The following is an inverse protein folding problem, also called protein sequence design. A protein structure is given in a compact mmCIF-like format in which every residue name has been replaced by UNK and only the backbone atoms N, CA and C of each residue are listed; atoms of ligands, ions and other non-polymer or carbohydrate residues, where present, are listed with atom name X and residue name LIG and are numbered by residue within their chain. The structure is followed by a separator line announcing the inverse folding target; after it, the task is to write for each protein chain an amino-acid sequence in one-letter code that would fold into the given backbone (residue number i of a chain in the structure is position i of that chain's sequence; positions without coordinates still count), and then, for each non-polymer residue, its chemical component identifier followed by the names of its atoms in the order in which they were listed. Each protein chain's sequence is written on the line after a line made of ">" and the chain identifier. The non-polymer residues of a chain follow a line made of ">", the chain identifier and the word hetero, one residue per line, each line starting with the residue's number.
data_IF_147951122880
#
_entry.id   IF_147951122880
#
_cell.length_a   1.000
_cell.length_b   1.000
_cell.length_c   1.000
_cell.angle_alpha   90.00
_cell.angle_beta   90.00
_cell.angle_gamma   90.00
#
_symmetry.space_group_name_H-M   'P 1'
#
loop_
_entity.id
_entity.type
_entity.pdbx_description
1 polymer ?
#
# COMPACT_ATOMS: atom_id res chain seq x y z
N UNK A 1 5.67 58.03 18.25
CA UNK A 1 5.01 57.07 18.33
C UNK A 1 4.88 56.12 16.92
N UNK A 2 5.69 55.07 17.07
CA UNK A 2 5.26 53.65 15.70
C UNK A 2 5.54 52.54 16.10
N UNK A 3 4.53 52.07 17.09
CA UNK A 3 4.40 50.70 17.29
C UNK A 3 4.58 49.66 15.55
N UNK A 4 5.24 49.47 15.31
CA UNK A 4 5.50 48.98 13.84
C UNK A 4 5.26 47.12 14.46
N UNK A 5 3.81 46.79 15.19
CA UNK A 5 3.52 45.23 15.44
C UNK A 5 4.54 44.30 14.70
N UNK A 6 5.02 43.56 14.86
CA UNK A 6 5.72 42.28 14.08
C UNK A 6 4.40 41.07 14.08
N UNK A 7 3.49 40.78 13.11
CA UNK A 7 2.73 39.46 13.36
C UNK A 7 4.07 38.55 12.87
N UNK A 8 4.12 37.75 13.81
CA UNK A 8 4.88 36.67 13.73
C UNK A 8 4.07 35.49 13.65
N UNK A 9 4.31 34.66 12.47
CA UNK A 9 3.17 33.45 11.86
C UNK A 9 3.67 32.43 12.77
N UNK A 10 3.21 32.18 13.56
CA UNK A 10 2.72 30.86 14.53
C UNK A 10 3.13 29.71 13.57
N UNK A 11 4.41 28.94 13.96
CA UNK A 11 4.78 27.61 13.56
C UNK A 11 3.50 26.53 13.51
N UNK A 12 3.52 26.62 12.16
CA UNK A 12 3.05 25.29 11.51
C UNK A 12 3.49 23.99 12.01
N UNK A 13 3.17 23.22 12.71
CA UNK A 13 3.76 22.03 12.78
C UNK A 13 3.83 21.11 11.21
N UNK A 14 4.72 21.27 10.52
CA UNK A 14 4.90 20.51 9.23
C UNK A 14 5.17 18.63 9.47
N UNK A 15 4.16 18.33 9.68
CA UNK A 15 4.24 16.60 9.66
C UNK A 15 4.88 15.91 8.64
N UNK A 16 6.39 16.07 8.51
CA UNK A 16 7.43 15.08 7.93
C UNK A 16 7.01 13.81 7.64
N UNK A 17 5.67 13.66 6.57
CA UNK A 17 5.44 12.00 5.97
C UNK A 17 6.28 11.29 4.91
N UNK A 18 6.91 10.28 5.82
CA UNK A 18 7.69 9.80 5.14
C UNK A 18 7.19 8.85 3.98
N UNK A 19 7.34 9.40 2.86
CA UNK A 19 7.09 8.28 1.72
C UNK A 19 7.14 6.79 2.03
N UNK A 20 5.64 6.28 1.37
CA UNK A 20 5.91 4.79 1.75
C UNK A 20 5.45 4.74 3.68
N UNK A 21 4.61 5.51 4.25
CA UNK A 21 4.26 5.30 5.50
C UNK A 21 2.99 5.09 5.38
N UNK A 22 1.97 4.80 4.14
CA UNK A 22 0.61 4.95 3.78
C UNK A 22 0.64 3.62 4.50
N UNK A 23 -0.56 3.17 5.09
CA UNK A 23 -0.74 1.82 5.68
C UNK A 23 -1.42 1.64 4.54
N UNK A 24 -1.28 0.27 3.85
CA UNK A 24 -1.62 -0.37 2.35
C UNK A 24 -3.35 -0.50 2.63
N UNK A 25 -4.41 -0.07 1.90
CA UNK A 25 -5.59 -0.05 2.28
C UNK A 25 -5.97 -1.53 1.47
N UNK A 26 -6.63 -2.09 2.61
CA UNK A 26 -7.23 -3.56 2.11
C UNK A 26 -7.97 -3.38 0.51
N UNK A 27 -7.84 -4.52 -0.44
CA UNK A 27 -8.11 -4.47 -1.51
C UNK A 27 -7.70 -3.45 -2.44
N UNK A 28 -6.53 -2.68 -2.41
CA UNK A 28 -5.66 -2.25 -3.00
C UNK A 28 -4.72 -3.20 -3.71
N UNK A 29 -3.84 -2.90 -5.01
CA UNK A 29 -3.36 -4.10 -5.24
C UNK A 29 -1.99 -4.45 -4.88
N UNK A 30 -1.50 -3.21 -3.92
CA UNK A 30 -0.94 -3.99 -2.90
C UNK A 30 -0.73 -4.68 -2.09
N UNK A 31 -1.96 -4.41 -1.33
CA UNK A 31 -2.61 -5.63 -0.17
C UNK A 31 -2.93 -6.68 -1.02
N UNK A 32 -3.07 -7.01 -2.35
CA UNK A 32 -3.28 -8.20 -3.20
C UNK A 32 -1.80 -8.72 -3.59
N UNK A 33 -0.62 -8.11 -3.57
CA UNK A 33 0.91 -8.29 -3.91
C UNK A 33 1.11 -8.63 -2.69
N UNK A 34 1.10 -8.11 -1.37
CA UNK A 34 1.21 -8.63 0.19
C UNK A 34 0.77 -9.94 0.10
N UNK A 35 -0.40 -10.14 0.43
CA UNK A 35 -0.59 -11.41 0.45
C UNK A 35 -0.39 -12.61 -0.53
N UNK A 36 -0.61 -12.64 -1.56
CA UNK A 36 0.46 -12.92 -2.13
C UNK A 36 1.69 -13.53 -1.98
N UNK A 37 2.38 -13.07 -1.47
CA UNK A 37 3.99 -13.00 -1.31
C UNK A 37 3.88 -13.40 0.38
N UNK A 38 2.90 -13.26 1.25
CA UNK A 38 3.00 -14.15 2.44
C UNK A 38 2.48 -15.64 2.11
N UNK A 39 1.88 -15.67 1.29
CA UNK A 39 1.68 -17.36 0.56
C UNK A 39 2.52 -17.97 -0.39
N UNK A 40 3.60 -17.24 -0.50
CA UNK A 40 4.74 -17.86 -0.66
C UNK A 40 5.29 -17.35 -2.43
N UNK A 41 4.00 -16.24 -3.39
CA UNK A 41 3.93 -16.49 -4.47
C UNK A 41 4.54 -15.15 -4.68
N UNK A 42 5.54 -15.20 -5.66
CA UNK A 42 6.67 -14.12 -6.32
C UNK A 42 6.23 -13.67 -7.58
N UNK A 43 5.92 -14.83 -8.23
CA UNK A 43 6.19 -14.78 -9.74
C UNK A 43 4.57 -15.68 -10.01
N UNK A 44 3.98 -15.12 -11.22
CA UNK A 44 3.04 -16.22 -11.81
C UNK A 44 3.20 -16.12 -13.78
N UNK A 45 3.42 -17.39 -14.19
CA UNK A 45 3.29 -17.25 -15.50
C UNK A 45 4.62 -16.82 -15.77
N UNK A 46 5.88 -16.57 -15.26
CA UNK A 46 6.80 -15.97 -15.38
C UNK A 46 6.76 -14.36 -15.41
N UNK A 47 6.10 -13.94 -14.87
CA UNK A 47 6.25 -12.50 -14.63
C UNK A 47 5.78 -11.89 -12.94
N UNK A 48 6.45 -11.14 -12.97
CA UNK A 48 6.57 -10.46 -11.45
C UNK A 48 4.66 -9.88 -11.17
N UNK A 49 4.57 -10.03 -9.86
CA UNK A 49 3.01 -9.76 -9.19
C UNK A 49 2.91 -8.30 -9.12
N UNK A 50 4.00 -7.43 -9.33
CA UNK A 50 3.74 -6.42 -9.27
C UNK A 50 3.28 -5.61 -10.91
N UNK A 51 3.60 -6.55 -11.49
CA UNK A 51 3.14 -6.36 -12.92
C UNK A 51 2.13 -6.65 -13.48
N UNK A 52 1.00 -7.08 -12.67
CA UNK A 52 0.08 -7.52 -12.45
C UNK A 52 -1.61 -6.40 -12.59
N UNK A 53 -2.53 -6.72 -12.51
CA UNK A 53 -4.15 -5.58 -11.97
C UNK A 53 -4.59 -6.34 -11.18
N UNK A 54 -4.96 -5.38 -10.28
CA UNK A 54 -5.14 -5.74 -9.27
C UNK A 54 -6.78 -7.03 -9.24
N UNK A 55 -7.33 -6.69 -10.01
CA UNK A 55 -8.77 -8.01 -10.14
C UNK A 55 -7.56 -9.15 -10.64
N UNK A 56 -6.55 -9.68 -11.36
CA UNK A 56 -6.30 -11.11 -11.55
C UNK A 56 -5.34 -11.21 -10.31
N UNK A 57 -4.86 -10.90 -9.26
CA UNK A 57 -4.19 -10.74 -7.90
C UNK A 57 -5.40 -11.50 -7.07
N UNK A 58 -6.18 -10.48 -6.90
CA UNK A 58 -7.54 -11.17 -6.70
C UNK A 58 -8.01 -12.51 -6.91
N UNK A 59 -8.28 -12.68 -8.00
CA UNK A 59 -8.41 -14.34 -8.37
C UNK A 59 -7.39 -15.68 -8.41
N UNK A 60 -6.42 -14.24 -8.27
CA UNK A 60 -4.89 -15.30 -8.21
C UNK A 60 -5.13 -16.23 -6.34
N UNK A 61 -5.32 -15.23 -5.85
CA UNK A 61 -5.59 -14.86 -4.33
C UNK A 61 -6.96 -15.96 -4.26
N UNK A 62 -7.96 -16.29 -4.50
CA UNK A 62 -8.83 -17.25 -4.61
C UNK A 62 -8.52 -17.78 -4.74
N UNK A 63 -8.38 -18.44 -5.71
CA UNK A 63 -7.50 -19.88 -6.38
C UNK A 63 -6.54 -20.34 -5.26
N UNK A 64 -4.87 -20.06 -4.53
CA UNK A 64 -4.73 -20.28 -4.03
C UNK A 64 -5.24 -20.34 -2.78
N UNK A 65 -6.75 -19.69 -2.32
CA UNK A 65 -7.50 -20.07 -0.97
C UNK A 65 -8.01 -21.32 -0.90
N UNK A 66 -8.41 -21.22 -2.08
CA UNK A 66 -9.10 -22.69 -2.36
C UNK A 66 -8.53 -24.04 -2.45
N UNK A 67 -7.20 -24.16 -2.83
CA UNK A 67 -6.38 -25.38 -2.63
C UNK A 67 -5.93 -25.51 -1.73
N UNK A 68 -5.75 -24.04 -0.63
CA UNK A 68 -5.51 -24.17 0.85
C UNK A 68 -6.89 -24.94 1.68
N UNK A 69 -8.10 -24.69 1.20
CA UNK A 69 -9.38 -25.58 2.34
C UNK A 69 -9.56 -26.82 1.86
N UNK A 70 -8.89 -27.43 0.82
CA UNK A 70 -9.72 -28.75 0.42
C UNK A 70 -8.62 -29.80 1.26
N UNK A 71 -7.41 -29.57 1.67
CA UNK A 71 -6.26 -30.19 2.56
C UNK A 71 -7.14 -30.59 4.06
#
# INVERSE_FOLDING_TARGET
>A
MNKKRKFSYLATYTVQKKKGSDPMYYGTKGWYVAELKKLGVRYHEGRKLESYRAHVLRNLLIAQQETTKEE
#
